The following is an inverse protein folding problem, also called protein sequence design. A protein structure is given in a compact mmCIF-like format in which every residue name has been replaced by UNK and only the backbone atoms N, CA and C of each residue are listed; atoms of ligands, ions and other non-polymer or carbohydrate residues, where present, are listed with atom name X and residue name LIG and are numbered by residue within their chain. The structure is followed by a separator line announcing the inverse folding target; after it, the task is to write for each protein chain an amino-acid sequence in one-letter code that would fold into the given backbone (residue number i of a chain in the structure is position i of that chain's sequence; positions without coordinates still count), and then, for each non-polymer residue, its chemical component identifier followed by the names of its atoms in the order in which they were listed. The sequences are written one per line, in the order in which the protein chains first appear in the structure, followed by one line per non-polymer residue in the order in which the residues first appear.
data_IF_686761109639
#
_entry.id   IF_686761109639
#
_cell.length_a   1.000
_cell.length_b   1.000
_cell.length_c   1.000
_cell.angle_alpha   90.00
_cell.angle_beta   90.00
_cell.angle_gamma   90.00
#
_symmetry.space_group_name_H-M   'P 1'
#
loop_
_entity.id
_entity.type
_entity.pdbx_description
1 polymer ?
#
# COMPACT_ATOMS: atom_id res chain seq x y z
N UNK A 1 17.03 1.90 0.98
CA UNK A 1 15.82 1.19 0.72
C UNK A 1 15.47 1.01 -0.74
N UNK A 2 15.66 0.37 -2.17
CA UNK A 2 15.46 0.12 -3.23
C UNK A 2 13.97 0.43 -3.72
N UNK A 3 13.47 1.58 -4.22
CA UNK A 3 12.56 2.02 -4.44
C UNK A 3 12.38 1.12 -6.22
N UNK A 4 11.36 0.43 -6.38
CA UNK A 4 11.54 -0.26 -7.62
C UNK A 4 9.80 0.64 -8.71
N UNK A 5 9.85 1.22 -10.01
CA UNK A 5 8.55 1.31 -10.33
C UNK A 5 8.27 0.80 -11.15
N UNK A 6 7.13 0.37 -10.98
CA UNK A 6 6.52 -0.70 -12.10
C UNK A 6 4.94 -0.03 -12.76
N UNK A 7 5.13 -0.64 -13.81
CA UNK A 7 4.26 -0.25 -14.56
C UNK A 7 3.11 -1.31 -15.10
N UNK A 8 1.74 -1.23 -14.21
CA UNK A 8 1.08 -2.46 -14.82
C UNK A 8 0.23 -1.98 -16.06
N UNK A 9 0.11 -3.04 -16.94
CA UNK A 9 -1.31 -2.66 -18.12
C UNK A 9 -2.08 -3.63 -17.85
N UNK A 10 -3.22 -3.02 -18.07
CA UNK A 10 -4.51 -4.38 -18.26
C UNK A 10 -5.28 -4.31 -20.00
N UNK A 11 -5.67 -5.64 -19.95
CA UNK A 11 -6.43 -5.53 -21.08
C UNK A 11 -8.19 -5.06 -21.39
N UNK A 12 -8.57 -4.62 -20.54
CA UNK A 12 -9.63 -4.23 -20.21
C UNK A 12 -10.03 -3.94 -18.51
N UNK A 13 -10.69 -3.57 -18.07
CA UNK A 13 -11.15 -2.57 -16.77
C UNK A 13 -11.87 -3.76 -16.02
N UNK A 14 -12.54 -4.65 -16.96
CA UNK A 14 -13.29 -5.95 -16.14
C UNK A 14 -11.74 -7.11 -15.56
N UNK A 15 -10.62 -6.87 -16.48
CA UNK A 15 -9.81 -7.96 -15.32
C UNK A 15 -9.08 -7.22 -15.00
N UNK A 16 -8.68 -7.96 -13.26
CA UNK A 16 -8.11 -7.24 -12.27
C UNK A 16 -7.04 -7.70 -12.48
N UNK A 17 -5.73 -6.40 -12.19
CA UNK A 17 -4.47 -6.92 -12.08
C UNK A 17 -3.44 -8.07 -11.78
N UNK A 18 -4.24 -8.93 -10.90
CA UNK A 18 -3.98 -9.63 -9.71
C UNK A 18 -3.40 -9.95 -8.92
N UNK A 19 -3.17 -8.69 -8.05
CA UNK A 19 -2.66 -9.36 -6.81
C UNK A 19 -3.44 -8.22 -5.96
N UNK A 20 -3.10 -8.88 -4.33
CA UNK A 20 -4.15 -8.76 -3.18
C UNK A 20 -3.13 -7.26 -2.30
N UNK A 21 -3.57 -6.32 -2.38
CA UNK A 21 -3.06 -5.42 -1.18
C UNK A 21 -3.59 -6.00 0.23
N UNK A 22 -2.87 -5.67 1.38
CA UNK A 22 -3.16 -5.39 2.50
C UNK A 22 -2.76 -3.88 2.98
N UNK A 23 -3.78 -4.12 3.89
CA UNK A 23 -3.91 -2.86 4.69
C UNK A 23 -2.95 -3.14 6.03
N UNK A 24 -2.08 -2.60 6.47
CA UNK A 24 -1.27 -2.56 7.83
C UNK A 24 -1.36 -1.39 8.97
N UNK A 25 -2.39 -1.23 10.04
CA UNK A 25 -2.10 -0.43 10.37
C UNK A 25 -1.19 -0.88 12.08
N UNK A 26 -0.45 0.11 12.29
CA UNK A 26 0.46 0.00 13.41
C UNK A 26 0.28 1.12 14.25
N UNK A 27 -0.31 0.76 15.71
CA UNK A 27 -0.45 1.63 16.53
C UNK A 27 1.41 1.71 17.14
N UNK A 28 1.86 3.03 17.07
CA UNK A 28 3.13 2.76 18.32
C UNK A 28 3.14 2.98 20.00
N UNK A 29 3.43 2.04 20.22
CA UNK A 29 2.78 1.93 21.87
C UNK A 29 3.96 3.43 22.28
N UNK A 30 2.64 4.10 23.59
CA UNK A 30 2.65 5.24 24.46
C UNK A 30 3.82 4.65 25.32
N UNK A 31 4.57 5.19 25.17
CA UNK A 31 5.91 5.54 26.79
C UNK A 31 4.73 6.09 27.74
N UNK A 32 4.33 5.58 28.68
CA UNK A 32 3.76 6.20 29.73
C UNK A 32 4.50 6.54 30.37
N UNK A 33 5.57 7.10 30.59
CA UNK A 33 6.90 7.82 31.59
C UNK A 33 6.91 9.11 31.81
N UNK A 34 6.54 9.98 30.77
CA UNK A 34 6.85 11.21 31.28
C UNK A 34 5.69 12.32 30.98
N UNK A 35 5.18 12.50 31.94
CA UNK A 35 3.65 13.77 31.86
C UNK A 35 4.20 14.71 31.66
N UNK A 36 4.61 15.41 30.31
CA UNK A 36 4.56 16.82 29.82
C UNK A 36 4.63 16.77 27.96
N UNK A 37 4.83 15.90 27.32
CA UNK A 37 4.30 15.96 26.15
C UNK A 37 3.46 14.99 25.20
N UNK A 38 1.87 14.85 25.50
CA UNK A 38 1.05 13.70 24.84
C UNK A 38 1.53 14.30 23.47
N UNK A 39 2.40 13.95 22.94
CA UNK A 39 1.94 13.65 21.34
C UNK A 39 0.99 12.67 20.79
N UNK A 40 0.15 12.82 20.12
CA UNK A 40 -0.56 12.20 20.05
C UNK A 40 -0.30 11.68 18.87
N UNK A 41 0.44 10.33 18.56
CA UNK A 41 1.44 9.82 17.58
C UNK A 41 0.15 9.25 16.49
N UNK A 42 -0.13 9.57 15.78
CA UNK A 42 -1.29 8.96 14.58
C UNK A 42 -0.78 7.70 13.84
N UNK A 43 -1.59 6.61 13.82
CA UNK A 43 -1.17 5.78 13.74
C UNK A 43 -0.48 5.46 12.23
N UNK A 44 0.23 4.66 12.16
CA UNK A 44 1.16 4.73 10.81
C UNK A 44 0.46 3.34 9.65
N UNK A 45 0.09 4.13 8.80
CA UNK A 45 -0.51 2.85 7.82
C UNK A 45 0.25 2.41 6.80
N UNK A 46 0.58 1.32 6.23
CA UNK A 46 1.52 0.41 5.42
C UNK A 46 0.90 -0.38 4.25
N UNK A 47 0.85 0.04 3.01
CA UNK A 47 0.63 -1.07 2.22
C UNK A 47 1.18 -2.11 2.17
N UNK A 48 1.17 -3.26 1.74
CA UNK A 48 1.86 -4.76 1.53
C UNK A 48 1.15 -5.57 -0.05
N UNK A 49 1.98 -5.83 -0.27
CA UNK A 49 1.40 -6.60 -1.27
C UNK A 49 1.50 -8.40 -0.64
N UNK A 50 -0.26 -8.86 -0.24
CA UNK A 50 0.08 -10.12 0.02
C UNK A 50 0.06 -11.12 -1.02
N UNK A 51 -0.37 -11.12 -2.14
CA UNK A 51 0.07 -12.27 -3.16
C UNK A 51 -0.30 -11.60 -4.18
N UNK A 52 0.31 -12.60 -5.13
CA UNK A 52 0.56 -11.85 -6.71
C UNK A 52 -0.35 -13.40 -7.69
N UNK A 53 -1.06 -13.10 -8.52
CA UNK A 53 -1.38 -14.05 -9.00
C UNK A 53 -0.77 -14.63 -10.31
N UNK A 54 -0.15 -15.63 -10.35
CA UNK A 54 0.51 -16.21 -11.37
C UNK A 54 -0.38 -16.13 -12.71
N UNK A 55 0.78 -15.34 -14.16
CA UNK A 55 0.24 -15.09 -15.28
C UNK A 55 -0.55 -13.55 -15.09
N UNK A 56 -0.67 -13.33 -13.89
CA UNK A 56 -1.38 -11.78 -14.37
C UNK A 56 -0.37 -10.67 -14.82
N UNK A 57 -1.18 -9.16 -14.59
CA UNK A 57 -0.76 -8.01 -14.96
C UNK A 57 0.64 -8.14 -14.09
N UNK A 58 0.09 -8.25 -12.99
CA UNK A 58 1.47 -7.93 -11.80
C UNK A 58 2.21 -8.86 -11.93
N UNK A 59 2.07 -10.21 -11.94
CA UNK A 59 3.33 -10.75 -12.28
C UNK A 59 3.95 -10.98 -13.22
N UNK A 60 3.47 -10.51 -14.25
CA UNK A 60 4.24 -10.23 -15.45
C UNK A 60 5.20 -8.77 -15.29
N UNK A 61 4.56 -7.66 -14.47
CA UNK A 61 5.42 -6.45 -14.33
C UNK A 61 6.39 -7.23 -13.00
N UNK A 62 6.46 -8.24 -12.55
CA UNK A 62 7.66 -8.09 -11.44
C UNK A 62 7.15 -7.84 -9.88
N UNK A 63 5.75 -7.52 -10.12
CA UNK A 63 5.50 -7.65 -8.44
C UNK A 63 5.53 -8.98 -8.13
N UNK A 64 5.87 -8.96 -6.64
CA UNK A 64 6.06 -10.20 -5.63
C UNK A 64 5.23 -9.52 -4.01
N UNK A 65 5.14 -11.08 -3.75
CA UNK A 65 4.11 -10.91 -2.10
C UNK A 65 5.72 -10.49 -0.95
N UNK A 66 4.90 -9.42 -0.37
CA UNK A 66 5.88 -8.82 0.64
C UNK A 66 6.60 -7.46 0.29
N UNK A 67 6.20 -7.23 -0.95
CA UNK A 67 6.60 -5.50 -1.60
C UNK A 67 5.53 -4.56 -0.81
N UNK A 68 6.54 -3.70 -0.15
CA UNK A 68 5.88 -2.50 0.00
C UNK A 68 5.29 -1.59 -0.91
N UNK A 69 4.05 -1.47 -0.64
CA UNK A 69 3.22 0.30 -1.56
C UNK A 69 3.82 1.86 -1.31
N UNK A 70 4.53 2.25 -2.17
CA UNK A 70 5.31 3.49 -1.24
C UNK A 70 4.19 4.51 -1.92
N UNK A 71 4.35 4.58 -3.55
CA UNK A 71 3.68 5.09 -4.26
C UNK A 71 2.75 4.40 -5.05
N UNK A 72 1.25 5.40 -5.40
CA UNK A 72 0.57 4.37 -6.47
C UNK A 72 -0.52 5.06 -7.51
N UNK A 73 -0.11 5.36 -8.93
CA UNK A 73 -0.47 6.42 -9.64
C UNK A 73 0.13 7.60 -9.35
N UNK A 74 1.24 7.56 -8.92
CA UNK A 74 2.25 8.98 -8.97
C UNK A 74 2.05 9.66 -7.72
N UNK A 75 0.69 8.85 -6.72
CA UNK A 75 0.19 9.48 -5.42
C UNK A 75 1.08 9.06 -4.32
N UNK A 76 1.30 9.50 -3.17
CA UNK A 76 2.47 8.76 -2.37
C UNK A 76 1.34 8.29 -1.55
N UNK A 77 1.13 7.28 -1.21
CA UNK A 77 0.55 6.23 -0.35
C UNK A 77 0.79 5.45 1.05
N UNK A 78 1.64 6.41 1.34
CA UNK A 78 2.45 6.25 3.24
C UNK A 78 0.94 6.69 4.01
N UNK A 79 0.99 6.34 5.09
CA UNK A 79 -0.05 7.23 6.07
C UNK A 79 -1.63 7.24 5.41
N UNK A 80 -2.01 6.65 4.13
CA UNK A 80 -3.20 6.87 3.76
C UNK A 80 -4.02 5.57 4.96
N UNK A 81 -5.52 5.79 4.43
CA UNK A 81 -6.56 5.37 5.52
C UNK A 81 -6.87 4.23 3.86
N UNK A 82 -7.70 3.30 4.40
CA UNK A 82 -8.49 2.54 3.29
C UNK A 82 -8.82 3.98 2.91
N UNK A 83 -9.97 4.45 3.15
CA UNK A 83 -11.39 5.07 2.02
C UNK A 83 -10.55 5.80 1.07
N UNK A 84 -9.05 6.67 1.16
CA UNK A 84 -7.99 7.25 0.53
C UNK A 84 -7.75 6.43 -0.58
N UNK A 85 -7.03 5.61 -0.05
CA UNK A 85 -6.63 3.90 -1.27
C UNK A 85 -7.76 3.66 -1.96
N UNK A 86 -9.28 3.08 -1.42
CA UNK A 86 -10.57 3.36 -2.59
C UNK A 86 -10.20 4.20 -3.54
N UNK A 87 -10.18 5.76 -3.26
CA UNK A 87 -10.46 6.57 -4.24
C UNK A 87 -9.18 6.77 -5.05
N UNK A 88 -8.31 6.58 -4.73
CA UNK A 88 -6.84 6.60 -5.61
C UNK A 88 -6.98 5.24 -6.21
N UNK A 89 -7.78 4.46 -6.36
CA UNK A 89 -7.83 2.99 -7.18
C UNK A 89 -9.15 3.34 -8.08
N UNK A 90 -10.17 3.89 -7.90
CA UNK A 90 -11.28 4.20 -8.70
C UNK A 90 -11.22 4.97 -9.28
N UNK A 91 -10.15 5.76 -9.70
CA UNK A 91 -9.61 6.52 -10.99
C UNK A 91 -8.77 5.96 -11.74
N UNK A 92 -8.81 4.68 -12.21
CA UNK A 92 -7.37 3.96 -12.66
C UNK A 92 -8.20 2.46 -13.43
#
# INVERSE_FOLDING_TARGET
MTENKLLLKRSSINVPYGFIIRHLSSYPLMDSSNEGMKCKRKPFYTLVILKVKPSSAADKAGLQAGHQIIKMNGQNVNHLTYSDICRITERS
#
